data_IF_172900326829
#
_entry.id   IF_172900326829
#
_cell.length_a   1.000
_cell.length_b   1.000
_cell.length_c   1.000
_cell.angle_alpha   90.00
_cell.angle_beta   90.00
_cell.angle_gamma   90.00
#
_symmetry.space_group_name_H-M   'P 1'
#
loop_
_entity.id
_entity.type
_entity.pdbx_description
1 polymer ?
#
# COMPACT_ATOMS: atom_id res chain seq x y z
N UNK A 1 -1.24 21.54 -14.36
CA UNK A 1 -0.58 20.88 -14.42
C UNK A 1 0.98 21.14 -13.57
N UNK A 2 0.83 22.46 -12.65
CA UNK A 2 1.84 23.34 -12.37
C UNK A 2 1.65 24.13 -11.47
N UNK A 3 0.76 23.94 -10.64
CA UNK A 3 -0.05 24.87 -9.70
C UNK A 3 1.04 24.86 -8.67
N UNK A 4 1.97 26.26 -8.33
CA UNK A 4 2.84 26.35 -7.07
C UNK A 4 2.36 25.89 -6.19
N UNK A 5 0.74 26.35 -5.80
CA UNK A 5 0.13 25.81 -4.21
C UNK A 5 0.37 24.61 -4.00
N UNK A 6 0.42 23.61 -5.13
CA UNK A 6 0.89 22.48 -5.39
C UNK A 6 2.41 21.44 -5.24
N UNK A 7 3.08 21.94 -6.03
CA UNK A 7 4.17 21.66 -6.61
C UNK A 7 5.20 22.13 -5.23
N UNK A 8 5.26 23.34 -4.74
CA UNK A 8 5.97 23.33 -3.91
C UNK A 8 5.76 22.51 -2.22
N UNK A 9 4.51 22.38 -1.79
CA UNK A 9 4.41 21.14 -0.41
C UNK A 9 4.65 19.77 -1.05
N UNK A 10 4.40 19.79 -2.12
CA UNK A 10 4.85 18.56 -2.57
C UNK A 10 6.04 18.04 -2.47
N UNK A 11 6.94 19.12 -3.00
CA UNK A 11 8.89 19.27 -2.86
C UNK A 11 9.06 19.36 -1.57
N UNK A 12 8.28 19.46 -0.92
CA UNK A 12 8.69 20.14 0.28
C UNK A 12 8.35 18.70 1.33
N UNK A 13 7.67 18.00 1.23
CA UNK A 13 7.18 16.67 2.20
C UNK A 13 8.09 15.84 1.61
N UNK A 14 8.35 15.76 0.19
CA UNK A 14 9.39 14.64 -0.13
C UNK A 14 11.20 14.80 -0.03
N UNK A 15 11.34 16.26 0.06
CA UNK A 15 12.65 16.74 0.68
C UNK A 15 12.56 16.63 1.97
N UNK A 16 11.72 16.64 2.97
CA UNK A 16 11.65 16.20 4.36
C UNK A 16 11.60 14.46 4.65
N UNK A 17 11.41 13.87 3.92
CA UNK A 17 11.21 12.49 3.83
C UNK A 17 13.01 11.90 3.99
N UNK A 18 13.45 12.82 2.77
CA UNK A 18 14.68 11.83 2.70
C UNK A 18 15.77 12.96 3.00
N UNK A 19 15.61 13.98 4.06
CA UNK A 19 16.01 14.40 5.23
C UNK A 19 16.13 13.45 6.59
N UNK A 20 14.77 12.83 6.63
CA UNK A 20 14.53 11.97 7.87
C UNK A 20 15.28 11.82 8.55
N UNK A 21 16.41 10.27 7.91
CA UNK A 21 17.62 9.79 8.62
C UNK A 21 18.56 10.50 9.54
N UNK A 22 18.68 11.88 8.56
CA UNK A 22 19.71 13.32 9.22
C UNK A 22 18.94 13.96 9.94
N UNK A 23 17.64 14.05 10.69
CA UNK A 23 16.95 14.55 11.10
C UNK A 23 17.61 14.63 13.01
N UNK A 24 17.63 15.33 13.71
CA UNK A 24 17.22 15.09 15.57
C UNK A 24 15.91 15.00 15.58
N UNK A 25 15.44 14.05 16.83
CA UNK A 25 14.68 13.69 16.99
C UNK A 25 13.36 14.55 16.98
N UNK A 26 13.63 15.92 17.65
CA UNK A 26 12.41 17.03 17.47
C UNK A 26 11.88 17.28 16.13
N UNK A 27 13.11 17.13 15.48
CA UNK A 27 12.66 17.68 13.57
C UNK A 27 12.19 16.26 13.53
N UNK A 28 12.21 15.04 13.66
CA UNK A 28 11.60 13.52 13.26
C UNK A 28 10.26 13.75 13.36
N UNK A 29 10.08 14.31 14.70
CA UNK A 29 8.59 14.24 15.18
C UNK A 29 7.70 15.44 14.31
N UNK A 30 8.62 16.16 13.93
CA UNK A 30 7.96 17.30 13.26
C UNK A 30 7.76 17.04 11.67
N UNK A 31 8.35 16.64 11.19
CA UNK A 31 8.32 15.35 9.71
C UNK A 31 7.27 14.57 9.67
N UNK A 32 7.39 13.99 10.70
CA UNK A 32 6.07 12.69 11.48
C UNK A 32 4.83 13.64 11.12
N UNK A 33 4.61 14.10 11.39
CA UNK A 33 3.27 15.37 11.73
C UNK A 33 3.38 15.70 10.30
N UNK A 34 4.25 16.39 9.96
CA UNK A 34 3.77 16.59 8.10
C UNK A 34 3.66 15.72 7.68
N UNK A 35 4.29 14.62 7.47
CA UNK A 35 3.75 13.26 6.76
C UNK A 35 2.66 13.00 6.65
N UNK A 36 2.07 12.74 7.82
CA UNK A 36 0.87 12.09 8.67
C UNK A 36 -0.35 13.15 8.10
N UNK A 37 -0.15 14.50 7.76
CA UNK A 37 -0.83 15.94 7.10
C UNK A 37 -0.84 15.51 5.73
N UNK A 38 0.15 15.14 5.02
CA UNK A 38 -0.08 15.45 3.85
C UNK A 38 -0.94 13.43 3.48
N UNK A 39 -0.79 13.31 4.15
CA UNK A 39 -1.63 11.66 3.66
C UNK A 39 -3.43 11.65 3.63
N UNK A 40 -3.35 12.73 4.96
CA UNK A 40 -5.03 13.52 4.91
C UNK A 40 -5.42 14.41 3.97
N UNK A 41 -4.30 15.01 3.10
CA UNK A 41 -5.13 16.37 2.34
C UNK A 41 -5.59 15.80 1.30
N UNK A 42 -6.23 16.74 1.12
CA UNK A 42 -7.47 17.07 0.15
C UNK A 42 -7.44 16.47 -1.23
N UNK A 43 -5.49 17.00 -1.55
CA UNK A 43 -5.20 17.27 -2.80
C UNK A 43 -4.35 15.99 -3.21
N UNK A 44 -4.49 14.69 -4.23
CA UNK A 44 -4.31 13.63 -4.17
C UNK A 44 -2.59 13.73 -4.63
N UNK A 45 -2.16 14.82 -4.95
CA UNK A 45 -0.54 14.97 -5.16
C UNK A 45 0.05 15.12 -3.56
N UNK A 46 -0.20 15.24 -3.02
CA UNK A 46 -0.16 15.08 -1.23
C UNK A 46 0.32 14.03 -0.88
N UNK A 47 -0.89 13.26 -1.30
CA UNK A 47 -0.98 12.02 -0.66
C UNK A 47 0.04 10.82 -1.67
N UNK A 48 0.67 11.25 -2.47
CA UNK A 48 1.69 11.03 -3.17
C UNK A 48 2.85 11.21 -2.57
N UNK A 49 3.10 12.47 -2.22
CA UNK A 49 4.43 13.16 -1.40
C UNK A 49 4.37 12.73 -0.16
N UNK A 50 3.52 12.15 0.53
CA UNK A 50 3.68 11.61 1.87
C UNK A 50 4.34 10.09 1.53
N UNK A 51 3.48 9.09 0.72
CA UNK A 51 4.03 7.74 0.23
C UNK A 51 5.51 8.01 -0.48
N UNK A 52 5.77 9.14 -1.15
CA UNK A 52 7.36 9.15 -1.47
C UNK A 52 8.04 9.06 -0.69
N UNK A 53 7.94 10.40 0.42
CA UNK A 53 8.26 10.41 1.59
C UNK A 53 8.98 9.11 2.26
N UNK A 54 8.04 7.92 2.72
CA UNK A 54 8.02 7.07 3.43
C UNK A 54 8.85 6.12 2.85
N UNK A 55 8.90 6.00 1.17
CA UNK A 55 9.64 5.16 0.44
C UNK A 55 11.01 5.91 0.20
N UNK A 56 11.63 7.15 1.13
CA UNK A 56 13.04 7.74 1.00
C UNK A 56 13.10 7.27 2.40
N UNK A 57 12.62 7.50 3.50
CA UNK A 57 12.92 6.89 4.78
C UNK A 57 13.14 5.81 4.73
N UNK A 58 12.40 4.85 4.20
CA UNK A 58 12.62 3.26 3.78
C UNK A 58 13.95 3.16 3.24
N UNK A 59 14.11 3.67 2.33
CA UNK A 59 15.80 3.68 1.44
C UNK A 59 16.83 3.45 2.33
N UNK A 60 16.84 4.71 3.24
CA UNK A 60 17.73 4.62 4.40
C UNK A 60 17.67 3.98 5.38
N UNK A 61 16.44 2.91 5.61
CA UNK A 61 16.34 1.83 6.49
C UNK A 61 15.46 1.36 6.90
N UNK A 62 14.78 0.41 6.07
CA UNK A 62 13.66 -0.52 5.85
C UNK A 62 12.78 -0.29 7.40
N UNK A 63 13.91 -0.18 8.35
CA UNK A 63 13.75 -0.92 9.96
C UNK A 63 12.85 0.91 10.11
N UNK A 64 13.00 1.74 9.64
CA UNK A 64 12.71 3.23 10.10
C UNK A 64 11.45 3.29 9.80
N UNK A 65 11.14 2.90 7.89
CA UNK A 65 9.91 3.20 7.88
C UNK A 65 8.75 1.98 8.70
N UNK A 66 9.30 0.90 8.74
CA UNK A 66 8.32 -0.14 9.38
C UNK A 66 8.34 0.49 11.13
N UNK A 67 8.64 1.26 11.81
CA UNK A 67 8.94 1.55 13.25
C UNK A 67 7.90 2.69 12.47
N UNK A 68 7.82 3.50 11.42
CA UNK A 68 6.58 4.34 11.77
C UNK A 68 5.20 3.68 11.61
N UNK A 69 5.40 3.01 10.34
CA UNK A 69 4.35 2.34 9.90
C UNK A 69 3.68 1.56 11.21
N UNK A 70 4.52 1.10 12.00
CA UNK A 70 3.78 -0.17 12.91
C UNK A 70 3.01 0.69 14.34
N UNK A 71 4.00 1.55 13.69
CA UNK A 71 3.27 2.94 15.78
C UNK A 71 2.06 4.07 14.89
N UNK A 72 1.50 3.76 13.41
CA UNK A 72 0.46 4.18 12.97
C UNK A 72 -0.90 3.22 12.47
N UNK A 73 -0.15 2.15 12.51
CA UNK A 73 -1.29 1.09 12.04
C UNK A 73 -2.53 1.11 12.53
N UNK A 74 -2.58 1.38 14.16
CA UNK A 74 -3.16 0.93 15.27
C UNK A 74 -4.68 2.63 15.05
N UNK A 75 -5.75 2.39 14.47
CA UNK A 75 -6.67 3.64 14.08
C UNK A 75 -6.19 4.14 12.86
N UNK A 76 -5.21 3.83 12.15
CA UNK A 76 -5.12 4.21 10.57
C UNK A 76 -6.22 4.16 9.89
N UNK A 77 -6.76 5.64 8.79
CA UNK A 77 -7.95 5.57 8.47
C UNK A 77 -7.41 5.05 6.79
N UNK A 78 -8.64 5.00 5.95
CA UNK A 78 -8.43 4.82 4.59
C UNK A 78 -7.36 5.49 3.47
N UNK A 79 -6.63 6.57 4.25
CA UNK A 79 -6.00 7.14 3.51
C UNK A 79 -4.08 7.07 3.69
N UNK A 80 -4.40 7.08 5.06
CA UNK A 80 -3.24 6.68 5.77
C UNK A 80 -2.64 4.70 5.28
N UNK A 81 -3.77 4.08 5.26
CA UNK A 81 -3.56 3.02 5.10
C UNK A 81 -3.09 2.65 3.63
N UNK A 82 -3.54 4.06 2.47
CA UNK A 82 -3.34 3.39 1.29
C UNK A 82 -1.38 4.16 1.29
N UNK A 83 -1.47 5.45 2.17
CA UNK A 83 -0.03 5.89 1.86
C UNK A 83 1.14 5.02 2.08
N UNK A 84 0.47 4.37 3.25
CA UNK A 84 1.49 2.55 3.68
C UNK A 84 2.25 1.57 2.49
N UNK A 85 0.64 1.43 2.00
CA UNK A 85 1.00 0.23 0.73
C UNK A 85 1.34 0.50 -0.03
N UNK A 86 1.19 2.11 -0.65
CA UNK A 86 1.90 2.88 -1.91
C UNK A 86 3.20 2.97 -1.44
N UNK A 87 4.24 3.36 0.07
CA UNK A 87 5.21 3.32 0.31
C UNK A 87 5.87 2.46 0.11
N UNK A 88 5.37 1.29 0.59
CA UNK A 88 5.94 -0.26 0.37
C UNK A 88 6.36 -0.89 -0.77
N UNK A 89 5.17 -0.47 -1.62
CA UNK A 89 4.89 -0.91 -3.45
C UNK A 89 6.36 -0.30 -4.09
N UNK A 90 7.37 -0.17 -3.30
CA UNK A 90 8.77 0.63 -4.04
C UNK A 90 9.94 -0.80 -4.14
N UNK A 91 10.29 -1.35 -5.21
CA UNK A 91 11.31 -2.52 -5.41
C UNK A 91 12.69 -2.49 -4.62
N UNK A 92 12.81 -1.04 -4.38
CA UNK A 92 14.69 -0.78 -3.59
C UNK A 92 14.17 -1.68 -1.76
N UNK A 93 12.97 -1.22 -1.47
CA UNK A 93 12.28 -1.81 -0.32
C UNK A 93 12.66 -3.06 -0.11
N UNK A 94 12.23 -4.25 -1.25
CA UNK A 94 11.40 -5.17 -1.72
C UNK A 94 12.54 -6.02 -1.75
N UNK A 95 14.37 -6.38 -1.69
CA UNK A 95 15.21 -6.82 -1.72
C UNK A 95 15.09 -8.11 -1.13
N UNK A 96 15.00 -7.80 0.60
CA UNK A 96 15.15 -8.73 1.55
C UNK A 96 13.60 -9.76 1.53
N UNK A 97 13.43 -10.70 1.89
CA UNK A 97 12.42 -11.20 1.77
C UNK A 97 11.71 -11.33 3.31
N UNK A 98 12.30 -10.85 4.16
CA UNK A 98 11.51 -10.83 5.67
C UNK A 98 10.88 -9.00 5.25
N UNK A 99 11.39 -8.27 4.47
CA UNK A 99 10.82 -6.69 4.16
C UNK A 99 9.48 -7.49 3.31
N UNK A 100 9.80 -8.27 2.17
CA UNK A 100 8.48 -8.41 1.58
C UNK A 100 7.62 -8.97 2.37
N UNK A 101 8.06 -10.03 3.00
CA UNK A 101 7.04 -10.29 4.20
C UNK A 101 5.79 -9.59 4.82
N UNK A 102 6.59 -8.38 5.60
CA UNK A 102 6.49 -7.46 6.13
C UNK A 102 5.01 -6.71 5.67
N UNK A 103 5.17 -6.60 4.11
CA UNK A 103 4.54 -5.76 3.36
C UNK A 103 3.44 -6.50 2.81
N UNK A 104 3.38 -8.28 2.90
CA UNK A 104 2.16 -9.07 2.28
C UNK A 104 1.71 -9.09 3.90
N UNK A 105 2.26 -8.93 5.27
CA UNK A 105 1.63 -9.10 6.39
C UNK A 105 0.33 -8.00 7.14
N UNK A 106 1.48 -6.74 6.16
CA UNK A 106 0.51 -5.17 7.11
C UNK A 106 -0.72 -5.95 5.48
N UNK A 107 -0.39 -5.64 4.23
CA UNK A 107 -1.66 -5.87 3.34
C UNK A 107 -2.52 -6.86 3.42
N UNK A 108 -2.49 -8.19 3.78
CA UNK A 108 -3.33 -9.01 4.57
C UNK A 108 -3.88 -8.78 5.89
N UNK A 109 -3.77 -7.63 6.92
CA UNK A 109 -4.36 -7.23 7.82
C UNK A 109 -5.52 -6.41 7.12
N UNK A 110 -5.20 -5.58 6.17
CA UNK A 110 -5.79 -3.87 5.62
C UNK A 110 -6.91 -4.82 5.01
N UNK A 111 -6.29 -5.80 4.08
CA UNK A 111 -7.76 -6.34 2.84
C UNK A 111 -8.70 -7.17 4.28
N UNK A 112 -8.41 -7.97 4.90
CA UNK A 112 -8.82 -8.76 6.32
C UNK A 112 -10.02 -7.86 6.67
N UNK A 113 -9.39 -6.47 7.72
CA UNK A 113 -10.32 -6.10 7.84
C UNK A 113 -11.79 -4.92 7.25
N UNK A 114 -11.33 -5.05 5.95
CA UNK A 114 -11.87 -4.12 4.47
C UNK A 114 -13.20 -5.23 4.15
N UNK A 115 -12.85 -6.68 4.02
CA UNK A 115 -13.61 -7.73 3.94
C UNK A 115 -14.35 -7.93 5.37
N UNK A 116 -13.83 -8.01 6.51
CA UNK A 116 -15.32 -8.29 7.63
C UNK A 116 -16.21 -7.18 8.04
N UNK A 117 -16.02 -6.05 7.13
CA UNK A 117 -16.97 -4.90 7.79
C UNK A 117 -16.56 -4.30 8.69
N UNK A 118 -15.87 -4.54 9.70
CA UNK A 118 -15.31 -4.48 10.71
C UNK A 118 -14.51 -2.85 10.84
N UNK A 119 -14.13 -2.44 9.48
CA UNK A 119 -13.60 -0.46 9.35
C UNK A 119 -15.00 -0.24 8.54
N UNK A 120 -15.99 0.86 9.35
CA UNK A 120 -16.62 2.12 8.64
C UNK A 120 -15.59 2.80 8.37
N UNK A 121 -15.38 2.51 7.27
CA UNK A 121 -14.38 3.64 6.44
C UNK A 121 -15.35 5.06 6.39
N UNK A 122 -14.80 6.17 6.56
CA UNK A 122 -15.48 7.35 7.20
C UNK A 122 -16.39 7.93 5.93
N UNK A 123 -16.32 7.72 4.92
CA UNK A 123 -16.53 8.03 3.65
C UNK A 123 -16.06 6.79 2.44
N UNK A 124 -16.76 7.12 1.22
CA UNK A 124 -16.63 5.98 0.18
C UNK A 124 -14.97 6.27 -0.58
N UNK A 125 -14.51 7.62 -0.43
CA UNK A 125 -13.84 8.59 -1.02
C UNK A 125 -12.67 7.43 0.22
N UNK A 126 -12.36 7.14 1.44
CA UNK A 126 -11.57 6.68 1.45
C UNK A 126 -11.22 5.40 1.70
N UNK A 127 -12.31 4.62 1.41
CA UNK A 127 -12.19 3.25 0.76
C UNK A 127 -11.82 3.35 -0.71
N UNK A 128 -12.72 4.01 -1.51
CA UNK A 128 -12.02 4.40 -2.74
C UNK A 128 -10.44 4.64 -2.96
N UNK A 129 -9.83 5.66 -2.37
CA UNK A 129 -8.83 5.53 -2.42
C UNK A 129 -7.50 4.36 -2.27
N UNK A 130 -8.24 3.88 -0.80
CA UNK A 130 -7.65 2.89 -0.13
C UNK A 130 -7.51 1.46 -1.65
N UNK A 131 -8.37 1.03 -1.81
CA UNK A 131 -8.88 0.09 -2.85
C UNK A 131 -7.63 0.14 -4.21
N UNK A 132 -8.09 1.55 -4.59
CA UNK A 132 -7.19 1.56 -5.94
C UNK A 132 -5.67 1.23 -5.56
N UNK A 133 -5.38 2.10 -4.41
CA UNK A 133 -3.59 1.83 -3.84
C UNK A 133 -3.14 -0.03 -3.73
N UNK A 134 -3.82 -0.49 -3.00
CA UNK A 134 -4.30 -2.12 -3.16
C UNK A 134 -4.34 -3.07 -4.56
N UNK A 135 -5.20 -1.87 -5.67
CA UNK A 135 -5.08 -2.63 -6.86
C UNK A 135 -3.96 -2.98 -7.61
N UNK A 136 -3.10 -2.04 -7.04
CA UNK A 136 -1.44 -1.87 -7.56
C UNK A 136 -0.86 -2.75 -6.96
N UNK A 137 -0.41 -2.43 -5.61
CA UNK A 137 0.39 -2.59 -4.75
C UNK A 137 0.87 -4.36 -4.52
N UNK A 138 0.04 -4.59 -4.66
CA UNK A 138 -0.35 -6.65 -4.13
C UNK A 138 0.39 -6.98 -5.32
N UNK A 139 0.43 -6.50 -6.47
CA UNK A 139 1.33 -7.16 -7.41
C UNK A 139 2.88 -6.85 -7.73
N UNK A 140 2.90 -5.91 -6.64
CA UNK A 140 4.38 -5.79 -6.43
C UNK A 140 5.20 -6.28 -5.16
N UNK A 141 4.34 -6.75 -4.54
CA UNK A 141 4.94 -7.68 -3.15
C UNK A 141 4.67 -8.97 -3.84
N UNK A 142 3.62 -9.28 -4.57
CA UNK A 142 3.67 -10.98 -4.98
C UNK A 142 5.34 -11.24 -6.03
N UNK A 143 5.02 -10.43 -6.57
CA UNK A 143 5.88 -10.62 -7.75
C UNK A 143 7.41 -10.54 -6.72
N UNK A 144 7.61 -9.78 -5.82
CA UNK A 144 8.88 -9.99 -5.40
C UNK A 144 8.79 -11.21 -4.45
N UNK A 145 8.07 -12.04 -3.70
CA UNK A 145 7.68 -13.13 -2.58
C UNK A 145 6.36 -14.12 -3.48
N UNK A 146 6.79 -14.72 -4.51
CA UNK A 146 5.74 -15.35 -5.25
C UNK A 146 4.69 -16.49 -4.61
N UNK A 147 5.54 -17.13 -3.74
CA UNK A 147 4.88 -18.10 -2.94
C UNK A 147 3.83 -17.32 -2.10
N UNK A 148 4.22 -16.83 -1.29
CA UNK A 148 3.18 -15.86 0.03
C UNK A 148 2.45 -15.26 -0.62
N UNK A 149 3.00 -14.72 -1.83
CA UNK A 149 1.91 -13.72 -2.18
C UNK A 149 0.93 -14.52 -3.22
N UNK A 150 1.39 -15.13 -3.80
CA UNK A 150 -0.16 -16.08 -4.37
C UNK A 150 -1.21 -16.86 -3.32
N UNK A 151 -0.19 -17.46 -2.14
CA UNK A 151 -0.97 -17.83 -1.16
C UNK A 151 -1.92 -16.73 -0.45
N UNK A 152 -1.72 -15.52 -0.59
CA UNK A 152 -2.50 -14.71 0.02
C UNK A 152 -3.80 -13.86 -1.21
N UNK A 153 -3.51 -14.11 -2.47
CA UNK A 153 -4.32 -13.86 -3.66
C UNK A 153 -5.25 -14.56 -3.58
N UNK A 154 -4.96 -16.03 -3.62
CA UNK A 154 -5.47 -17.32 -3.89
C UNK A 154 -6.74 -17.31 -2.12
N UNK A 155 -6.60 -16.91 -1.02
CA UNK A 155 -7.14 -16.52 0.11
C UNK A 155 -7.71 -15.66 0.03
N UNK A 156 -7.52 -14.61 -0.98
CA UNK A 156 -9.06 -13.17 -0.79
C UNK A 156 -9.86 -13.61 -2.13
N UNK A 157 -8.79 -14.37 -2.85
CA UNK A 157 -9.98 -14.87 -4.19
C UNK A 157 -11.50 -15.64 -3.65
N UNK A 158 -11.04 -15.96 -2.26
CA UNK A 158 -12.76 -17.11 -2.27
C UNK A 158 -13.29 -16.22 -0.69
N UNK A 159 -12.78 -14.74 -0.96
CA UNK A 159 -13.73 -13.59 -0.05
C UNK A 159 -15.22 -13.88 -1.10
N UNK A 160 -16.37 -13.21 -0.23
CA UNK A 160 -17.48 -13.06 -0.38
C UNK A 160 -17.96 -12.03 -0.72
N UNK A 161 -17.19 -10.77 -0.60
CA UNK A 161 -17.09 -9.24 -1.06
C UNK A 161 -16.43 -9.11 -2.54
N UNK A 162 -17.21 -8.79 -3.11
CA UNK A 162 -16.99 -8.75 -4.64
C UNK A 162 -15.48 -7.08 -4.52
N UNK A 163 -15.73 -6.61 -3.71
CA UNK A 163 -15.01 -5.53 -3.62
C UNK A 163 -13.21 -5.94 -3.26
N UNK A 164 -13.63 -7.17 -2.57
CA UNK A 164 -12.04 -7.82 -2.54
C UNK A 164 -11.61 -8.45 -3.52
N UNK A 165 -12.48 -8.98 -4.42
CA UNK A 165 -12.85 -9.97 -5.39
C UNK A 165 -11.82 -9.12 -6.58
N UNK A 166 -12.32 -7.74 -6.36
CA UNK A 166 -11.54 -7.07 -7.56
C UNK A 166 -10.43 -6.57 -7.20
N UNK A 167 -10.11 -6.41 -6.12
CA UNK A 167 -8.33 -5.46 -5.89
C UNK A 167 -8.11 -7.00 -6.14
N UNK A 168 -8.44 -8.07 -5.77
CA UNK A 168 -7.50 -9.47 -6.29
C UNK A 168 -7.26 -9.51 -8.07
N UNK A 169 -8.55 -9.37 -8.73
CA UNK A 169 -8.32 -9.95 -10.11
C UNK A 169 -7.60 -8.61 -10.69
N UNK A 170 -7.38 -7.44 -10.17
CA UNK A 170 -6.95 -5.92 -10.54
C UNK A 170 -5.54 -6.04 -10.53
N UNK A 171 -4.98 -7.02 -9.75
CA UNK A 171 -3.08 -7.10 -9.59
C UNK A 171 -3.29 -8.59 -10.23
N UNK A 172 -3.69 -9.50 -10.22
CA UNK A 172 -3.44 -10.79 -11.12
C UNK A 172 -3.47 -10.19 -12.94
N UNK A 173 -3.89 -8.93 -13.17
CA UNK A 173 -4.01 -8.62 -14.53
C UNK A 173 -2.35 -7.79 -15.12
N UNK A 174 -1.43 -7.47 -13.94
CA UNK A 174 -0.63 -6.66 -13.72
C UNK A 174 0.64 -7.75 -14.49
N UNK A 175 0.94 -6.89 -15.18
CA UNK A 175 1.66 -7.57 -16.54
C UNK A 175 3.09 -8.21 -15.68
N UNK A 176 3.42 -8.03 -14.33
CA UNK A 176 4.65 -8.30 -13.56
C UNK A 176 3.86 -10.06 -13.60
N UNK A 177 2.96 -10.11 -12.70
CA UNK A 177 2.21 -11.64 -12.41
C UNK A 177 1.74 -12.04 -14.13
N UNK A 178 0.53 -11.66 -14.70
CA UNK A 178 0.46 -12.04 -15.82
C UNK A 178 0.78 -12.43 -16.97
N UNK A 179 2.06 -12.15 -17.26
CA UNK A 179 3.08 -12.81 -18.00
C UNK A 179 4.14 -14.07 -17.29
N UNK A 180 4.93 -13.38 -16.46
CA UNK A 180 6.00 -14.56 -15.76
C UNK A 180 4.73 -15.63 -14.75
N UNK A 181 3.77 -15.49 -14.23
CA UNK A 181 3.36 -16.61 -13.56
C UNK A 181 2.09 -16.79 -14.48
N UNK A 182 1.83 -16.97 -15.32
CA UNK A 182 0.91 -16.67 -16.19
C UNK A 182 -0.22 -18.36 -15.56
N UNK A 183 0.29 -19.11 -15.23
CA UNK A 183 -0.37 -20.46 -14.66
C UNK A 183 -0.90 -20.55 -13.70
N UNK A 184 -0.24 -19.91 -12.48
CA UNK A 184 -0.42 -19.64 -11.18
C UNK A 184 -1.80 -18.19 -11.34
N UNK A 185 -1.69 -17.51 -12.11
CA UNK A 185 -2.95 -16.46 -12.35
C UNK A 185 -4.29 -17.30 -12.95
N UNK A 186 -4.46 -17.99 -13.98
CA UNK A 186 -5.19 -18.59 -14.82
C UNK A 186 -5.73 -19.25 -13.72
N UNK A 187 -5.20 -20.28 -12.75
CA UNK A 187 -5.47 -21.17 -11.56
C UNK A 187 -6.51 -20.55 -10.64
N UNK A 188 -5.93 -18.94 -10.20
CA UNK A 188 -7.18 -18.15 -9.37
C UNK A 188 -8.18 -17.80 -10.09
N UNK A 189 -7.79 -17.05 -11.27
CA UNK A 189 -8.85 -16.90 -12.17
C UNK A 189 -9.86 -17.55 -12.37
N UNK A 190 -9.63 -19.09 -12.70
CA UNK A 190 -10.52 -19.74 -12.43
C UNK A 190 -11.30 -20.30 -11.63
N UNK A 191 -11.25 -20.19 -10.25
CA UNK A 191 -11.63 -20.18 -8.81
C UNK A 191 -12.48 -19.24 -8.69
N UNK A 192 -12.18 -17.87 -9.25
CA UNK A 192 -13.45 -17.20 -9.15
C UNK A 192 -14.45 -17.24 -10.25
N UNK A 193 -14.21 -17.42 -11.08
CA UNK A 193 -15.47 -18.21 -12.13
C UNK A 193 -16.25 -19.11 -11.87
N UNK A 194 -15.82 -19.94 -11.44
CA UNK A 194 -16.36 -20.89 -10.90
C UNK A 194 -17.44 -20.27 -9.36
N UNK A 195 -17.23 -19.88 -8.52
CA UNK A 195 -17.99 -18.92 -7.82
C UNK A 195 -19.20 -17.72 -8.11
N UNK A 196 -19.12 -16.79 -9.09
CA UNK A 196 -19.59 -16.45 -9.84
C UNK A 196 -20.93 -17.12 -10.37
N UNK A 197 -21.11 -18.84 -10.78
CA UNK A 197 -21.78 -19.63 -11.28
C UNK A 197 -22.67 -20.35 -10.41
N UNK A 198 -22.62 -20.14 -9.01
CA UNK A 198 -22.94 -20.90 -7.42
C UNK A 198 -24.24 -20.20 -7.44
#
# INVERSE_FOLDING_TARGET
>A
MNDPREFLPFCAVRALGAYYSYAKEDQQVMIQSIIKTAMNDSRWRMREASAMALQSIGEDGFALVRQLIDMWEEGANGFEQRAFVAALAHPPLLKKKENTLYCLQLATRIMESMGSGEVQYEDAEHFRVLSKGLEYSLSVFVASEPEAGFAMLEKFAKSPDNRIIKIVKSNLGKSRLSKKYALQVAEILKSLTIQERT
#
